data_IF_157411190122
#
_entry.id   IF_157411190122
#
_cell.length_a   1.000
_cell.length_b   1.000
_cell.length_c   1.000
_cell.angle_alpha   90.00
_cell.angle_beta   90.00
_cell.angle_gamma   90.00
#
_symmetry.space_group_name_H-M   'P 1'
#
loop_
_entity.id
_entity.type
_entity.pdbx_description
1 polymer ?
#
# COMPACT_ATOMS: atom_id res chain seq x y z
N UNK A 1 -9.59 44.26 10.53
CA UNK A 1 -9.86 43.57 10.53
C UNK A 1 -10.37 42.55 8.96
N UNK A 2 -10.12 41.09 9.14
CA UNK A 2 -10.46 40.65 7.95
C UNK A 2 -12.16 39.63 8.30
N UNK A 3 -13.18 40.55 7.70
CA UNK A 3 -14.36 39.87 7.64
C UNK A 3 -14.09 38.10 7.07
N UNK A 4 -13.89 37.55 7.77
CA UNK A 4 -14.37 36.23 7.40
C UNK A 4 -15.86 36.08 6.47
N UNK A 5 -15.20 35.96 5.15
CA UNK A 5 -16.91 35.82 4.28
C UNK A 5 -17.72 35.05 4.44
N UNK A 6 -19.08 35.45 5.30
CA UNK A 6 -19.84 34.27 5.36
C UNK A 6 -20.08 33.13 4.30
N UNK A 7 -19.86 32.00 4.66
CA UNK A 7 -20.39 30.87 3.89
C UNK A 7 -21.55 30.98 3.25
N UNK A 8 -22.00 30.70 2.14
CA UNK A 8 -23.68 30.51 1.45
C UNK A 8 -23.79 29.47 1.16
N UNK A 9 -24.69 28.55 1.30
CA UNK A 9 -24.75 27.31 0.76
C UNK A 9 -26.40 28.10 0.20
N UNK A 10 -26.73 26.82 -1.13
CA UNK A 10 -28.03 27.72 -2.06
C UNK A 10 -28.17 28.46 -1.84
N UNK A 11 -27.32 29.86 -2.27
CA UNK A 11 -28.27 31.36 -1.89
C UNK A 11 -28.27 31.87 -0.24
N UNK A 12 -28.00 30.83 0.68
CA UNK A 12 -28.07 31.25 2.53
C UNK A 12 -26.82 31.63 2.60
N UNK A 13 -26.68 32.46 3.56
CA UNK A 13 -25.78 32.68 4.43
C UNK A 13 -25.90 31.75 5.61
N UNK A 14 -24.98 31.02 5.87
CA UNK A 14 -24.74 30.11 6.58
C UNK A 14 -23.79 30.05 7.83
N UNK A 15 -23.66 29.28 8.94
CA UNK A 15 -22.61 29.48 10.04
C UNK A 15 -21.55 28.27 9.55
N UNK A 16 -20.46 28.11 9.68
CA UNK A 16 -19.28 26.61 9.67
C UNK A 16 -18.69 27.97 7.92
N UNK A 17 -18.07 26.13 7.71
CA UNK A 17 -16.77 26.50 7.03
C UNK A 17 -16.80 25.20 5.57
N UNK A 18 -18.25 24.80 5.80
CA UNK A 18 -18.73 23.61 4.74
C UNK A 18 -19.89 23.66 4.87
N UNK A 19 -20.64 22.68 3.41
CA UNK A 19 -22.08 22.64 2.90
C UNK A 19 -22.74 21.39 3.28
N UNK A 20 -23.69 21.45 3.51
CA UNK A 20 -24.24 20.16 3.43
C UNK A 20 -25.92 20.75 2.72
N UNK A 21 -26.24 20.35 1.72
CA UNK A 21 -27.33 21.63 1.00
C UNK A 21 -27.30 22.92 1.41
N UNK A 22 -28.57 23.55 1.80
CA UNK A 22 -28.55 24.58 2.66
C UNK A 22 -27.91 25.07 4.13
N UNK A 23 -27.41 24.16 4.53
CA UNK A 23 -26.92 23.61 6.01
C UNK A 23 -25.80 24.36 5.85
N UNK A 24 -25.34 25.34 6.70
CA UNK A 24 -23.60 24.96 6.84
C UNK A 24 -23.27 24.07 8.24
N UNK A 25 -21.65 23.66 8.16
CA UNK A 25 -21.77 23.35 9.42
C UNK A 25 -20.13 23.49 9.31
N UNK A 26 -19.38 22.86 10.76
CA UNK A 26 -18.13 22.94 11.06
C UNK A 26 -17.23 21.68 10.49
N UNK A 27 -16.35 21.73 9.72
CA UNK A 27 -15.90 20.60 8.90
C UNK A 27 -15.20 19.95 9.53
N UNK A 28 -14.30 20.58 10.56
CA UNK A 28 -13.31 20.38 11.49
C UNK A 28 -14.05 18.84 12.78
N UNK A 29 -15.29 19.28 13.13
CA UNK A 29 -16.36 18.37 13.88
C UNK A 29 -17.50 17.09 13.29
N UNK A 30 -17.74 17.93 11.73
CA UNK A 30 -18.63 17.17 11.15
C UNK A 30 -18.55 16.41 9.85
N UNK A 31 -19.73 16.09 8.99
CA UNK A 31 -19.52 15.23 7.50
C UNK A 31 -20.86 15.49 7.65
N UNK A 32 -21.07 15.88 5.99
CA UNK A 32 -22.54 15.56 4.92
C UNK A 32 -22.49 13.97 4.87
N UNK A 33 -23.21 13.47 5.54
CA UNK A 33 -23.25 11.79 4.87
C UNK A 33 -25.14 11.80 4.18
N UNK A 34 -25.14 11.69 2.88
CA UNK A 34 -26.27 11.34 2.10
C UNK A 34 -27.35 12.54 2.34
N UNK A 35 -26.87 14.04 2.36
CA UNK A 35 -27.43 15.60 2.52
C UNK A 35 -27.64 15.39 3.84
N UNK A 36 -27.33 14.21 4.95
CA UNK A 36 -27.46 15.02 6.56
C UNK A 36 -26.31 15.08 7.45
N UNK A 37 -25.82 16.34 7.94
CA UNK A 37 -25.01 16.43 8.94
C UNK A 37 -24.86 15.36 9.81
N UNK A 38 -24.01 15.04 9.85
CA UNK A 38 -23.76 13.75 10.89
C UNK A 38 -22.21 14.12 11.62
N UNK A 39 -21.87 13.82 12.86
CA UNK A 39 -20.70 13.92 13.38
C UNK A 39 -19.41 13.10 12.90
N UNK A 40 -18.31 13.70 12.72
CA UNK A 40 -17.01 13.23 12.83
C UNK A 40 -16.73 13.63 11.14
N UNK A 41 -15.42 13.02 10.74
CA UNK A 41 -14.93 13.74 9.27
C UNK A 41 -15.41 12.40 8.22
N UNK A 42 -15.50 11.42 8.13
CA UNK A 42 -16.40 10.49 7.27
C UNK A 42 -17.48 9.98 7.19
N UNK A 43 -18.35 9.34 6.05
CA UNK A 43 -19.45 8.94 6.10
C UNK A 43 -19.10 6.93 6.33
N UNK A 44 -20.21 6.33 6.45
CA UNK A 44 -19.91 4.85 6.19
C UNK A 44 -21.54 4.47 6.53
N UNK A 45 -22.36 3.46 5.48
CA UNK A 45 -23.85 3.30 5.22
C UNK A 45 -24.83 4.60 5.70
N UNK A 46 -24.20 5.71 5.50
CA UNK A 46 -25.35 6.83 5.75
C UNK A 46 -24.85 7.65 7.29
N UNK A 47 -24.09 6.80 8.29
CA UNK A 47 -23.76 7.52 9.17
C UNK A 47 -22.13 7.82 9.19
N UNK A 48 -22.01 9.20 10.27
CA UNK A 48 -20.80 9.33 10.20
C UNK A 48 -19.94 9.17 11.16
N UNK A 49 -18.24 8.97 11.06
CA UNK A 49 -17.48 8.71 12.16
C UNK A 49 -16.27 9.21 11.73
N UNK A 50 -15.57 9.35 13.16
CA UNK A 50 -14.45 9.84 12.65
C UNK A 50 -12.83 8.98 12.75
N UNK A 51 -12.38 9.27 11.58
CA UNK A 51 -10.88 8.42 11.55
C UNK A 51 -9.63 9.56 11.93
N UNK A 52 -8.61 9.05 12.27
CA UNK A 52 -8.69 7.56 12.57
C UNK A 52 -8.85 6.25 13.50
N UNK A 53 -10.10 6.92 14.42
CA UNK A 53 -10.48 5.99 15.99
C UNK A 53 -11.32 4.86 14.95
N UNK A 54 -12.04 5.33 14.02
CA UNK A 54 -12.71 3.97 13.30
C UNK A 54 -12.55 4.05 11.83
N UNK A 55 -13.80 3.10 11.34
CA UNK A 55 -13.17 3.25 9.98
C UNK A 55 -14.62 2.65 9.40
N UNK A 56 -14.76 2.57 8.16
CA UNK A 56 -15.84 2.04 7.37
C UNK A 56 -15.62 0.36 7.18
N UNK A 57 -15.54 -0.31 7.28
CA UNK A 57 -15.82 -1.92 6.67
C UNK A 57 -17.25 -2.72 6.57
N UNK A 58 -17.33 -2.93 4.92
CA UNK A 58 -18.31 -3.39 4.32
C UNK A 58 -19.87 -2.91 5.25
N UNK A 59 -19.83 -1.11 5.01
CA UNK A 59 -20.93 -0.71 5.38
C UNK A 59 -20.93 -0.56 6.85
N UNK A 60 -20.13 -1.09 7.57
CA UNK A 60 -20.60 -1.04 9.01
C UNK A 60 -19.27 -0.33 10.00
N UNK A 61 -19.85 0.94 10.62
CA UNK A 61 -18.57 1.19 11.81
C UNK A 61 -17.89 0.21 12.45
N UNK A 62 -15.89 0.10 12.21
CA UNK A 62 -15.51 -0.39 13.22
C UNK A 62 -14.71 0.14 13.72
N UNK A 63 -14.56 0.03 15.09
CA UNK A 63 -12.88 0.33 15.79
C UNK A 63 -12.09 0.26 15.20
N UNK A 64 -10.96 1.27 15.12
CA UNK A 64 -9.69 1.09 14.10
C UNK A 64 -9.72 1.84 13.26
N UNK A 65 -8.64 2.31 12.19
CA UNK A 65 -7.85 2.80 11.13
C UNK A 65 -8.44 2.18 10.39
N UNK A 66 -7.80 0.93 9.96
CA UNK A 66 -7.73 -0.19 8.74
C UNK A 66 -9.01 -0.96 9.07
N UNK A 67 -9.39 -1.51 7.29
CA UNK A 67 -10.38 -2.83 7.71
C UNK A 67 -9.82 -4.02 7.15
N UNK A 68 -9.98 -5.27 7.31
CA UNK A 68 -9.66 -6.67 7.05
C UNK A 68 -10.52 -7.97 7.30
N UNK A 69 -11.56 -8.34 6.20
CA UNK A 69 -12.48 -9.31 6.41
C UNK A 69 -13.88 -8.79 6.89
N UNK A 70 -13.98 -7.67 6.99
CA UNK A 70 -15.54 -6.93 7.69
C UNK A 70 -14.44 -6.59 9.47
N UNK A 71 -13.84 -6.43 9.47
CA UNK A 71 -13.04 -6.05 11.07
C UNK A 71 -12.03 -4.87 10.75
N UNK A 72 -12.65 -3.96 11.80
CA UNK A 72 -11.63 -2.74 11.78
C UNK A 72 -10.41 -3.15 12.84
N UNK A 73 -9.62 -2.48 12.52
CA UNK A 73 -8.22 -3.13 13.39
C UNK A 73 -7.00 -1.70 13.49
N UNK A 74 -6.48 -1.44 14.57
CA UNK A 74 -5.65 -0.51 14.88
C UNK A 74 -4.53 -0.58 14.13
N UNK A 75 -4.03 0.15 13.12
CA UNK A 75 -2.74 0.10 12.64
C UNK A 75 -1.43 1.34 13.21
N UNK A 76 -1.68 1.62 13.87
CA UNK A 76 -0.83 2.74 15.03
C UNK A 76 -0.20 2.62 16.14
N UNK A 77 -1.29 1.03 16.48
CA UNK A 77 -0.50 0.96 17.99
C UNK A 77 -0.71 -0.77 18.14
N UNK A 78 -1.22 -1.91 17.32
CA UNK A 78 -1.06 -3.34 17.38
C UNK A 78 -0.80 -3.86 15.36
N UNK A 79 -1.27 -3.02 14.86
CA UNK A 79 -0.59 -4.08 13.18
C UNK A 79 -0.42 -2.79 12.44
N UNK A 80 0.77 -2.21 12.62
CA UNK A 80 2.06 -1.85 11.81
C UNK A 80 1.97 -1.94 10.42
N UNK A 81 1.59 -1.18 9.71
CA UNK A 81 1.54 -1.54 8.04
C UNK A 81 3.39 -2.56 7.65
N UNK A 82 4.11 -2.20 8.77
CA UNK A 82 5.52 -2.81 8.17
C UNK A 82 5.39 -4.25 9.38
N UNK A 83 4.38 -4.75 9.90
CA UNK A 83 5.22 -6.25 10.76
C UNK A 83 3.65 -6.68 10.48
N UNK A 84 2.33 -6.04 9.38
CA UNK A 84 0.77 -7.17 9.61
C UNK A 84 0.31 -6.32 8.27
N UNK A 85 -0.12 -7.22 7.66
CA UNK A 85 -1.06 -6.90 6.41
C UNK A 85 -2.24 -7.98 6.43
N UNK A 86 -3.58 -7.28 5.60
CA UNK A 86 -4.52 -8.09 5.54
C UNK A 86 -4.51 -9.10 4.54
N UNK A 87 -4.21 -10.38 4.65
CA UNK A 87 -4.28 -10.98 3.18
C UNK A 87 -6.22 -11.88 3.51
N UNK A 88 -6.60 -11.79 1.89
CA UNK A 88 -7.88 -12.66 2.04
C UNK A 88 -8.64 -12.74 3.59
N UNK A 89 -8.90 -11.34 4.01
CA UNK A 89 -9.55 -11.20 5.15
C UNK A 89 -9.24 -11.64 6.26
N UNK A 90 -7.81 -11.73 6.91
CA UNK A 90 -7.30 -12.41 7.49
C UNK A 90 -6.08 -11.22 7.96
N UNK A 91 -5.77 -11.03 9.13
CA UNK A 91 -4.37 -10.60 9.31
C UNK A 91 -3.06 -11.16 9.64
N UNK A 92 -2.26 -10.97 8.83
CA UNK A 92 -1.82 -11.85 9.33
C UNK A 92 -0.10 -10.90 9.85
N UNK A 93 1.07 -11.77 9.70
CA UNK A 93 2.42 -11.09 10.13
C UNK A 93 3.39 -11.06 8.98
N UNK A 94 4.09 -10.27 9.22
CA UNK A 94 4.69 -9.51 7.95
C UNK A 94 3.74 -8.12 6.98
N UNK A 95 4.51 -7.52 6.22
CA UNK A 95 3.92 -6.47 5.34
C UNK A 95 3.45 -6.79 4.00
N UNK A 96 3.63 -7.58 3.57
CA UNK A 96 3.22 -8.27 2.44
C UNK A 96 1.97 -9.42 2.27
N UNK A 97 1.72 -9.92 1.26
CA UNK A 97 0.83 -10.82 1.33
C UNK A 97 1.30 -11.71 -0.25
N UNK A 98 1.00 -13.29 -0.01
CA UNK A 98 1.48 -14.15 -1.17
C UNK A 98 0.43 -15.51 -1.26
N UNK A 99 -0.22 -15.69 -1.76
CA UNK A 99 -0.84 -16.83 -1.42
C UNK A 99 -2.38 -16.76 -0.33
N UNK A 100 -2.53 -15.70 0.27
CA UNK A 100 -3.26 -15.52 1.45
C UNK A 100 -1.98 -15.48 2.92
N UNK A 101 -0.48 -15.68 2.52
CA UNK A 101 0.04 -15.73 3.60
C UNK A 101 0.41 -14.20 3.71
N UNK A 102 0.85 -14.14 4.86
CA UNK A 102 1.75 -13.09 5.22
C UNK A 102 3.24 -13.41 5.08
N UNK A 103 4.46 -12.38 4.46
CA UNK A 103 5.52 -12.37 4.60
C UNK A 103 6.37 -10.94 4.42
N UNK A 104 7.64 -11.16 5.02
CA UNK A 104 8.37 -10.22 4.89
C UNK A 104 9.10 -9.94 3.65
N UNK A 105 8.97 -8.73 3.29
CA UNK A 105 9.15 -8.22 1.94
C UNK A 105 10.77 -7.89 1.57
N UNK A 106 11.62 -7.74 3.01
CA UNK A 106 12.73 -7.34 3.20
C UNK A 106 13.58 -8.39 2.95
N UNK A 107 12.67 -10.27 3.33
CA UNK A 107 13.89 -11.08 3.29
C UNK A 107 13.16 -12.20 2.04
N UNK A 108 11.64 -12.38 1.58
CA UNK A 108 11.04 -12.65 0.58
C UNK A 108 10.80 -12.08 -0.24
N UNK A 109 10.05 -12.45 -1.30
CA UNK A 109 9.21 -12.38 -2.46
C UNK A 109 8.16 -13.12 -2.42
N UNK A 110 7.19 -12.66 -3.60
CA UNK A 110 6.07 -13.72 -3.82
C UNK A 110 6.53 -14.48 -5.26
N UNK A 111 6.30 -15.34 -6.18
CA UNK A 111 7.02 -16.11 -6.81
C UNK A 111 5.54 -17.02 -6.99
N UNK A 112 4.67 -16.51 -8.64
CA UNK A 112 3.81 -17.95 -8.81
C UNK A 112 2.86 -17.69 -7.62
N UNK A 113 2.17 -16.93 -6.47
CA UNK A 113 1.71 -17.39 -5.74
C UNK A 113 2.22 -18.08 -4.22
N UNK A 114 3.65 -18.28 -4.00
CA UNK A 114 4.32 -18.97 -3.70
C UNK A 114 5.14 -18.02 -2.81
N UNK A 115 5.72 -17.91 -1.70
CA UNK A 115 6.78 -16.94 -0.61
C UNK A 115 8.41 -18.01 -0.86
N UNK A 116 9.19 -16.94 -1.72
CA UNK A 116 10.03 -17.38 -1.57
C UNK A 116 11.26 -16.19 -1.19
N UNK A 117 12.06 -16.68 -0.63
CA UNK A 117 13.89 -16.02 -0.43
C UNK A 117 14.68 -15.63 -1.12
N UNK A 118 14.43 -14.01 -1.24
CA UNK A 118 15.05 -13.35 -1.51
C UNK A 118 13.64 -12.22 -2.35
N UNK A 119 14.74 -11.37 -3.18
CA UNK A 119 14.16 -9.63 -3.54
C UNK A 119 13.20 -9.75 -4.77
N UNK A 120 13.31 -10.45 -5.94
CA UNK A 120 13.13 -10.82 -7.13
C UNK A 120 13.03 -12.16 -7.63
N UNK A 121 12.19 -12.48 -8.76
CA UNK A 121 11.66 -13.78 -9.22
C UNK A 121 12.90 -14.26 -10.45
N UNK A 122 13.00 -15.33 -10.93
CA UNK A 122 13.29 -16.25 -11.79
C UNK A 122 12.77 -17.57 -12.26
N UNK A 123 11.72 -17.85 -13.46
CA UNK A 123 11.43 -18.84 -13.31
C UNK A 123 10.76 -19.21 -12.09
N UNK A 124 9.97 -18.90 -11.48
CA UNK A 124 9.68 -19.23 -10.06
C UNK A 124 10.04 -19.55 -9.08
N UNK A 125 11.32 -18.97 -8.85
CA UNK A 125 12.35 -19.39 -7.63
C UNK A 125 12.73 -17.88 -7.57
N UNK A 126 12.49 -17.33 -5.95
CA UNK A 126 13.31 -16.43 -5.46
C UNK A 126 14.87 -16.47 -5.70
N UNK A 127 15.26 -14.93 -6.02
CA UNK A 127 16.72 -14.87 -5.68
C UNK A 127 17.02 -13.54 -5.16
N UNK A 128 18.11 -13.26 -4.58
CA UNK A 128 18.88 -11.98 -4.06
C UNK A 128 19.49 -11.87 -5.25
N UNK A 129 18.86 -9.91 -5.82
CA UNK A 129 19.74 -9.31 -7.18
C UNK A 129 21.04 -8.72 -6.49
N UNK A 130 21.66 -9.00 -5.46
CA UNK A 130 22.91 -8.38 -4.76
C UNK A 130 23.60 -9.46 -5.14
N UNK A 131 23.26 -10.77 -5.62
CA UNK A 131 24.42 -11.95 -5.66
C UNK A 131 24.07 -12.44 -7.25
N UNK A 132 22.86 -12.31 -7.69
CA UNK A 132 22.46 -13.50 -8.51
C UNK A 132 21.67 -12.54 -9.58
N UNK A 133 21.58 -12.65 -10.64
CA UNK A 133 20.51 -11.75 -11.88
C UNK A 133 20.04 -13.23 -12.78
N UNK A 134 18.61 -12.88 -13.42
CA UNK A 134 17.90 -13.96 -13.89
C UNK A 134 18.17 -13.71 -15.75
N UNK A 135 19.05 -14.59 -16.13
CA UNK A 135 18.81 -14.76 -17.36
C UNK A 135 18.37 -15.77 -18.45
N UNK A 136 17.28 -15.49 -19.26
CA UNK A 136 16.80 -16.80 -20.15
C UNK A 136 15.59 -17.73 -18.80
N UNK A 137 15.53 -16.97 -17.62
CA UNK A 137 14.65 -17.55 -16.88
C UNK A 137 15.02 -18.81 -15.86
N UNK A 138 16.52 -18.57 -15.88
CA UNK A 138 17.16 -19.11 -14.83
C UNK A 138 18.04 -18.16 -14.11
N UNK A 139 18.61 -18.35 -12.88
CA UNK A 139 19.41 -17.55 -11.82
C UNK A 139 20.77 -17.83 -11.91
N UNK A 140 21.70 -16.91 -12.21
CA UNK A 140 23.06 -16.90 -12.50
C UNK A 140 23.09 -15.84 -11.66
N UNK A 141 24.86 -16.20 -11.33
CA UNK A 141 25.36 -15.47 -10.69
C UNK A 141 26.46 -14.05 -10.98
N UNK A 142 26.35 -13.16 -10.22
CA UNK A 142 26.40 -11.62 -11.10
C UNK A 142 25.25 -10.83 -11.13
N UNK A 143 25.33 -9.57 -11.73
CA UNK A 143 24.10 -8.52 -12.19
C UNK A 143 24.05 -8.29 -12.99
N UNK A 144 24.63 -8.56 -14.38
CA UNK A 144 24.22 -8.52 -16.04
C UNK A 144 24.01 -10.03 -16.63
N UNK A 145 23.26 -9.88 -17.57
CA UNK A 145 23.33 -11.35 -18.51
C UNK A 145 24.39 -11.00 -19.91
N UNK A 146 24.65 -11.96 -20.14
CA UNK A 146 25.57 -11.78 -21.21
C UNK A 146 25.66 -13.33 -22.29
N UNK A 147 24.94 -13.30 -23.36
CA UNK A 147 24.55 -14.95 -24.10
C UNK A 147 23.71 -16.09 -23.30
N UNK A 148 22.77 -15.35 -21.94
CA UNK A 148 22.39 -16.14 -21.34
C UNK A 148 23.29 -16.74 -19.89
N UNK A 149 24.22 -16.17 -20.12
CA UNK A 149 25.46 -15.99 -18.89
C UNK A 149 25.00 -15.40 -17.70
N UNK A 150 25.12 -15.22 -16.50
CA UNK A 150 25.44 -14.30 -15.65
C UNK A 150 27.12 -13.94 -15.31
N UNK A 151 27.04 -12.35 -16.00
CA UNK A 151 28.33 -12.23 -15.00
C UNK A 151 28.39 -10.29 -14.21
N UNK A 152 29.38 -10.32 -13.85
CA UNK A 152 29.93 -9.30 -12.88
C UNK A 152 30.21 -8.02 -13.79
N UNK A 153 29.55 -7.09 -13.62
CA UNK A 153 29.78 -5.69 -14.73
C UNK A 153 31.34 -5.03 -14.18
N UNK A 154 31.37 -5.31 -12.57
CA UNK A 154 33.02 -5.24 -11.75
C UNK A 154 34.03 -5.67 -12.48
N UNK A 155 33.87 -6.90 -13.14
CA UNK A 155 35.11 -7.33 -13.80
C UNK A 155 34.90 -7.71 -14.95
N UNK A 156 33.59 -7.56 -15.74
CA UNK A 156 33.69 -8.05 -17.13
C UNK A 156 33.01 -6.98 -17.80
N UNK A 157 32.85 -7.21 -18.90
CA UNK A 157 31.77 -6.49 -19.99
C UNK A 157 31.49 -7.76 -21.17
N UNK A 158 29.91 -7.15 -21.94
CA UNK A 158 29.87 -8.32 -23.04
C UNK A 158 29.73 -7.66 -23.93
N UNK A 159 30.33 -8.87 -25.16
CA UNK A 159 30.42 -7.67 -26.63
C UNK A 159 30.05 -9.14 -27.15
N UNK A 160 29.01 -8.64 -28.40
CA UNK A 160 28.45 -9.60 -29.59
C UNK A 160 28.27 -10.80 -28.78
N UNK A 161 27.26 -10.62 -27.83
CA UNK A 161 27.02 -12.07 -26.69
C UNK A 161 28.18 -12.66 -25.87
N UNK A 162 29.60 -12.75 -26.09
CA UNK A 162 30.67 -13.16 -25.87
C UNK A 162 30.93 -12.15 -24.08
N UNK A 163 31.73 -12.64 -23.11
CA UNK A 163 31.95 -12.04 -21.72
C UNK A 163 33.55 -11.83 -21.74
N UNK A 164 33.83 -10.37 -21.56
CA UNK A 164 35.23 -10.27 -21.79
C UNK A 164 35.75 -9.50 -20.63
N UNK A 165 37.01 -9.28 -20.18
CA UNK A 165 37.64 -8.28 -19.07
C UNK A 165 36.28 -7.00 -19.46
N UNK A 166 36.79 -6.59 -18.30
CA UNK A 166 35.68 -4.87 -18.31
C UNK A 166 35.79 -4.21 -19.32
N UNK A 167 37.18 -3.94 -19.73
CA UNK A 167 37.53 -3.34 -20.59
C UNK A 167 38.45 -3.35 -22.05
N UNK A 168 37.99 -4.81 -22.43
CA UNK A 168 38.09 -5.48 -23.16
C UNK A 168 37.21 -5.45 -25.04
N UNK A 169 36.91 -4.47 -24.90
CA UNK A 169 35.81 -3.85 -25.97
C UNK A 169 35.99 -2.09 -25.68
#
# INVERSE_FOLDING_TARGET
LHLHEALTCNGLRVNGDACCGSQGYSSSTSTCCNGFIKAGNACCGGLGYSSPTSTCCNGFIKAGDACCGGLGYPTSTRYSSSTSTCCNGFIKAGNACCGGLGYSSSTSTCCNGFIKAGNACCGGLGYSTSTSTCCNGFIKAGNACCGGLGYSTSTSTCCNGYIKPRNAC
#
